data_IF_745666396975
#
_entry.id   IF_745666396975
#
_cell.length_a   1.000
_cell.length_b   1.000
_cell.length_c   1.000
_cell.angle_alpha   90.00
_cell.angle_beta   90.00
_cell.angle_gamma   90.00
#
_symmetry.space_group_name_H-M   'P 1'
#
loop_
_entity.id
_entity.type
_entity.pdbx_description
1 polymer ?
#
# COMPACT_ATOMS: atom_id res chain seq x y z
N UNK A 1 21.44 4.30 -73.89
CA UNK A 1 22.13 4.93 -72.91
C UNK A 1 21.57 6.01 -72.47
N UNK A 2 22.06 6.17 -70.83
CA UNK A 2 21.36 7.17 -70.40
C UNK A 2 20.75 7.27 -69.68
N UNK A 3 19.95 6.65 -68.61
CA UNK A 3 20.14 6.84 -67.67
C UNK A 3 18.96 8.27 -66.89
N UNK A 4 18.02 8.41 -66.05
CA UNK A 4 17.69 9.17 -65.82
C UNK A 4 16.89 9.46 -64.50
N UNK A 5 17.33 8.90 -63.39
CA UNK A 5 16.82 8.52 -61.95
C UNK A 5 15.43 9.60 -61.61
N UNK A 6 14.62 9.86 -61.28
CA UNK A 6 13.66 10.26 -60.59
C UNK A 6 13.14 9.59 -59.21
N UNK A 7 13.64 9.98 -58.21
CA UNK A 7 13.73 9.44 -56.86
C UNK A 7 12.49 9.16 -56.45
N UNK A 8 11.15 8.82 -56.62
CA UNK A 8 9.80 8.86 -55.49
C UNK A 8 10.55 9.21 -54.18
N UNK A 9 10.73 9.87 -53.08
CA UNK A 9 10.63 10.25 -51.75
C UNK A 9 9.65 9.23 -50.80
N UNK A 10 10.11 7.98 -50.25
CA UNK A 10 9.00 7.36 -50.02
C UNK A 10 9.14 8.46 -48.09
N UNK A 11 8.12 8.56 -47.73
CA UNK A 11 8.44 8.88 -46.75
C UNK A 11 7.83 8.24 -46.10
N UNK A 12 8.62 7.54 -44.93
CA UNK A 12 8.24 6.03 -43.69
C UNK A 12 7.34 6.86 -43.19
N UNK A 13 6.31 7.05 -42.70
CA UNK A 13 5.78 7.09 -41.64
C UNK A 13 6.51 6.20 -40.51
N UNK A 14 7.56 7.01 -39.79
CA UNK A 14 7.97 6.03 -38.46
C UNK A 14 6.61 6.56 -37.07
N UNK A 15 6.00 5.67 -37.47
CA UNK A 15 5.18 5.52 -36.02
C UNK A 15 6.29 4.58 -35.01
N UNK A 16 6.50 4.98 -34.43
CA UNK A 16 6.82 4.82 -33.29
C UNK A 16 5.78 3.58 -33.04
N UNK A 17 5.62 2.49 -33.32
CA UNK A 17 5.54 1.28 -32.63
C UNK A 17 6.01 1.66 -30.72
N UNK A 18 5.17 2.13 -29.91
CA UNK A 18 5.51 1.64 -28.97
C UNK A 18 5.56 -0.18 -28.60
N UNK A 19 6.47 -0.73 -28.40
CA UNK A 19 6.60 -1.77 -27.75
C UNK A 19 5.84 -2.45 -27.25
N UNK A 20 4.98 -2.99 -27.96
CA UNK A 20 3.62 -3.55 -27.03
C UNK A 20 4.51 -4.74 -25.85
N UNK A 21 5.25 -4.47 -24.61
CA UNK A 21 5.95 -5.05 -23.34
C UNK A 21 4.34 -6.12 -23.69
N UNK A 22 4.92 -7.20 -23.64
CA UNK A 22 4.14 -8.55 -23.86
C UNK A 22 3.64 -8.32 -21.86
N UNK A 23 2.30 -8.15 -21.44
CA UNK A 23 1.51 -7.95 -20.47
C UNK A 23 1.65 -9.09 -19.33
N UNK A 24 2.96 -9.86 -19.34
CA UNK A 24 3.09 -10.97 -18.47
C UNK A 24 3.04 -10.46 -16.96
N UNK A 25 2.65 -9.19 -16.61
CA UNK A 25 2.51 -8.79 -14.91
C UNK A 25 1.16 -9.24 -14.53
N UNK A 26 1.14 -10.19 -13.68
CA UNK A 26 -0.47 -11.53 -12.90
C UNK A 26 -0.06 -9.91 -11.69
N UNK A 27 0.19 -9.01 -12.37
CA UNK A 27 -0.33 -7.51 -11.24
C UNK A 27 -1.29 -7.08 -11.23
N UNK A 28 -2.47 -6.83 -10.16
CA UNK A 28 -3.88 -6.31 -10.48
C UNK A 28 -3.71 -5.09 -11.29
N UNK A 29 -4.38 -4.55 -12.25
CA UNK A 29 -4.22 -3.76 -12.79
C UNK A 29 -4.15 -2.06 -12.18
N UNK A 30 -4.51 -2.49 -10.78
CA UNK A 30 -4.25 -0.57 -9.72
C UNK A 30 -4.16 -1.12 -8.86
N UNK A 31 -2.75 -1.52 -8.63
CA UNK A 31 -1.30 -2.04 -7.80
C UNK A 31 -0.98 -0.28 -7.74
N UNK A 32 -1.47 0.41 -6.61
CA UNK A 32 -0.59 1.85 -6.78
C UNK A 32 1.09 1.40 -6.57
N UNK A 33 1.91 2.83 -6.66
CA UNK A 33 3.62 2.32 -6.54
C UNK A 33 3.35 3.58 -5.05
N UNK A 34 4.67 2.38 -4.29
CA UNK A 34 5.16 2.57 -2.80
C UNK A 34 6.52 3.35 -3.56
N UNK A 35 6.53 4.62 -2.75
CA UNK A 35 8.26 5.50 -3.02
C UNK A 35 7.77 5.75 -1.41
N UNK A 36 9.77 5.87 -0.96
CA UNK A 36 10.87 4.80 -1.85
C UNK A 36 10.32 3.05 -1.68
N UNK A 37 11.35 2.97 -2.85
CA UNK A 37 11.02 1.53 -3.36
C UNK A 37 10.75 0.54 -1.91
N UNK A 38 9.91 -0.26 -1.39
CA UNK A 38 9.79 -1.47 -0.15
C UNK A 38 11.10 -2.23 -0.96
N UNK A 39 11.76 -2.71 0.36
CA UNK A 39 13.05 -3.76 0.18
C UNK A 39 12.25 -4.89 0.23
N UNK A 40 10.99 -5.21 0.50
CA UNK A 40 10.87 -6.62 -0.24
C UNK A 40 8.88 -6.22 -0.27
N UNK A 41 8.25 -6.32 -1.25
CA UNK A 41 6.62 -6.64 -1.30
C UNK A 41 6.36 -7.78 -1.98
N UNK A 42 5.62 -8.45 -1.43
CA UNK A 42 4.64 -9.50 -1.97
C UNK A 42 2.82 -9.10 -1.78
N UNK A 43 2.41 -9.37 -3.04
CA UNK A 43 1.24 -8.61 -3.84
C UNK A 43 0.31 -9.81 -3.82
N UNK A 44 -1.03 -10.18 -3.41
CA UNK A 44 -2.12 -10.90 -3.72
C UNK A 44 -3.09 -9.93 -4.53
N UNK A 45 -3.78 -11.21 -5.49
CA UNK A 45 -4.83 -10.35 -6.53
C UNK A 45 -5.92 -10.56 -5.71
N UNK A 46 -5.69 -10.16 -4.73
CA UNK A 46 -6.99 -9.80 -3.15
C UNK A 46 -7.03 -7.86 -3.06
N UNK A 47 -9.11 -7.43 -3.67
CA UNK A 47 -9.49 -6.42 -2.88
C UNK A 47 -9.40 -5.99 -1.23
N UNK A 48 -8.66 -4.81 -1.02
CA UNK A 48 -9.14 -4.68 0.53
C UNK A 48 -10.31 -3.22 0.63
N UNK A 49 -11.47 -3.57 0.89
CA UNK A 49 -12.42 -2.37 0.84
C UNK A 49 -12.06 -1.33 2.31
N UNK A 50 -11.93 -0.30 2.30
CA UNK A 50 -11.89 0.42 3.07
C UNK A 50 -13.46 1.63 3.50
N UNK A 51 -14.62 0.83 3.70
CA UNK A 51 -15.86 1.48 4.19
C UNK A 51 -15.71 2.16 5.23
N UNK A 52 -15.88 0.74 6.44
CA UNK A 52 -15.99 0.82 7.53
C UNK A 52 -14.92 0.35 8.62
N UNK A 53 -13.68 1.41 8.95
CA UNK A 53 -12.42 1.61 9.81
C UNK A 53 -12.36 1.65 10.88
N UNK A 54 -12.25 1.06 11.35
CA UNK A 54 -11.50 1.06 13.29
C UNK A 54 -10.00 0.78 13.40
N UNK A 55 -9.54 1.92 14.11
CA UNK A 55 -8.47 2.06 14.42
C UNK A 55 -8.11 1.46 15.81
N UNK A 56 -6.92 0.04 15.76
CA UNK A 56 -6.71 -0.03 16.77
C UNK A 56 -5.05 0.42 17.45
N UNK A 57 -5.49 1.38 18.42
CA UNK A 57 -3.82 1.96 19.00
C UNK A 57 -3.14 1.26 19.44
N UNK A 58 -1.95 1.00 18.83
CA UNK A 58 -0.82 0.21 19.79
C UNK A 58 -0.32 1.67 21.47
N UNK A 59 0.34 0.69 22.14
CA UNK A 59 0.06 1.73 23.59
C UNK A 59 1.28 2.42 23.34
N UNK A 60 2.01 2.84 22.50
CA UNK A 60 3.05 4.43 22.36
C UNK A 60 2.56 4.94 21.28
N UNK A 61 0.85 4.75 21.43
CA UNK A 61 0.27 5.69 19.72
C UNK A 61 -0.82 6.36 20.34
N UNK A 62 -0.79 7.70 20.55
CA UNK A 62 -1.77 8.70 21.43
C UNK A 62 -2.43 8.54 20.37
N UNK A 63 -3.67 9.22 20.47
CA UNK A 63 -4.62 9.28 19.74
C UNK A 63 -4.73 10.67 19.30
N UNK A 64 -3.63 11.48 19.92
CA UNK A 64 -3.06 12.95 19.28
C UNK A 64 -1.97 12.34 18.60
N UNK A 65 -1.60 11.75 17.93
CA UNK A 65 0.12 11.43 17.52
C UNK A 65 -0.11 11.89 16.06
N UNK A 66 0.71 13.03 15.27
CA UNK A 66 0.72 13.25 14.01
C UNK A 66 0.94 12.99 13.22
N UNK A 67 1.15 11.12 13.41
CA UNK A 67 1.48 10.32 12.36
C UNK A 67 0.04 9.61 12.08
N UNK A 68 -0.80 9.45 12.90
CA UNK A 68 -2.27 9.33 12.96
C UNK A 68 -2.82 10.41 12.15
N UNK A 69 -2.85 11.65 12.68
CA UNK A 69 -3.46 12.62 11.80
C UNK A 69 -3.31 12.57 10.11
N UNK A 70 -1.98 12.41 9.54
CA UNK A 70 -1.42 11.83 8.23
C UNK A 70 -2.50 10.64 7.79
N UNK A 71 -2.58 9.66 8.21
CA UNK A 71 -3.70 8.51 8.09
C UNK A 71 -4.87 8.80 7.71
N UNK A 72 -5.31 9.63 9.37
CA UNK A 72 -6.80 9.81 9.22
C UNK A 72 -7.29 10.84 7.87
N UNK A 73 -6.90 11.75 7.77
CA UNK A 73 -6.60 12.77 6.92
C UNK A 73 -6.79 11.83 5.45
N UNK A 74 -5.66 10.95 4.97
CA UNK A 74 -6.17 10.45 3.99
C UNK A 74 -6.92 9.74 3.85
N UNK A 75 -7.45 9.28 4.79
CA UNK A 75 -8.89 8.07 4.60
C UNK A 75 -10.36 9.04 4.42
N UNK A 76 -10.04 9.75 5.18
CA UNK A 76 -11.30 11.03 5.22
C UNK A 76 -11.58 11.96 3.62
N UNK A 77 -9.89 11.79 2.92
CA UNK A 77 -10.12 12.59 1.57
C UNK A 77 -10.87 11.45 0.46
N UNK A 78 -10.97 9.93 0.84
CA UNK A 78 -11.80 9.31 -0.14
C UNK A 78 -12.91 8.47 0.73
N UNK A 79 -14.03 9.73 1.66
CA UNK A 79 -15.14 9.29 2.08
C UNK A 79 -15.32 8.38 3.04
N UNK A 80 -13.90 7.77 3.69
CA UNK A 80 -13.80 7.24 4.91
C UNK A 80 -14.15 7.69 6.25
N UNK A 81 -14.94 7.81 7.24
CA UNK A 81 -14.70 8.02 8.64
C UNK A 81 -14.23 7.04 9.44
N UNK A 82 -12.76 7.24 9.79
CA UNK A 82 -12.26 6.16 10.62
C UNK A 82 -12.49 6.53 12.18
N UNK A 83 -12.65 5.48 12.69
CA UNK A 83 -12.87 6.00 14.14
C UNK A 83 -11.88 4.77 14.78
N UNK A 84 -11.28 5.57 16.18
CA UNK A 84 -10.87 4.69 17.19
C UNK A 84 -11.40 3.68 17.84
N UNK A 85 -10.98 2.46 17.93
CA UNK A 85 -11.43 1.38 19.03
C UNK A 85 -10.57 0.70 19.66
N UNK A 86 -11.37 0.40 21.14
CA UNK A 86 -10.47 -0.47 22.34
C UNK A 86 -10.39 -1.73 22.07
N UNK A 87 -11.18 -2.30 21.22
CA UNK A 87 -10.34 -4.00 20.85
C UNK A 87 -10.30 -4.13 19.25
N UNK A 88 -10.22 -5.61 19.32
CA UNK A 88 -9.62 -5.84 18.14
C UNK A 88 -11.00 -6.68 17.68
N UNK A 89 -12.02 -6.81 18.16
CA UNK A 89 -13.60 -7.43 18.43
C UNK A 89 -14.70 -6.42 17.44
N UNK A 90 -14.03 -5.44 17.78
CA UNK A 90 -15.29 -3.91 17.59
C UNK A 90 -15.92 -4.36 16.28
N UNK A 91 -17.10 -3.88 15.90
CA UNK A 91 -17.99 -4.40 14.51
C UNK A 91 -16.99 -3.41 13.49
N UNK A 92 -16.26 -3.70 12.81
CA UNK A 92 -15.63 -3.17 11.88
C UNK A 92 -15.39 -4.16 10.99
N UNK A 93 -15.38 -3.54 9.48
CA UNK A 93 -15.01 -4.44 8.22
C UNK A 93 -13.96 -4.37 7.99
N UNK A 94 -12.82 -3.42 8.17
CA UNK A 94 -11.43 -2.83 8.27
C UNK A 94 -10.87 -2.40 9.58
N UNK A 95 -10.04 -3.39 10.14
CA UNK A 95 -9.29 -3.54 11.34
C UNK A 95 -7.84 -2.82 11.13
N UNK A 96 -7.62 -1.62 10.94
CA UNK A 96 -6.53 -1.33 10.58
C UNK A 96 -5.40 -0.85 12.58
N UNK A 97 -4.49 -1.83 12.81
CA UNK A 97 -3.85 -2.11 13.68
C UNK A 97 -2.49 -1.05 13.78
N UNK A 98 -2.28 0.22 14.70
CA UNK A 98 -1.09 0.99 14.04
C UNK A 98 -0.49 0.81 15.45
N UNK A 99 1.21 0.68 14.78
CA UNK A 99 2.49 0.15 16.71
C UNK A 99 2.05 -0.66 17.17
N UNK A 100 2.46 -0.76 17.96
CA UNK A 100 2.31 -2.21 18.87
C UNK A 100 1.19 -2.63 19.48
N UNK A 101 0.33 -3.36 19.06
CA UNK A 101 -0.93 -3.60 19.80
C UNK A 101 -1.20 -5.00 20.53
N UNK A 102 -0.53 -5.55 20.60
CA UNK A 102 -0.51 -6.79 21.15
C UNK A 102 -1.40 -7.74 20.15
N UNK A 103 -1.52 -7.14 19.37
CA UNK A 103 -2.59 -8.18 18.32
C UNK A 103 -1.49 -8.87 17.34
N UNK A 104 -0.50 -8.38 16.96
CA UNK A 104 0.62 -9.01 15.95
C UNK A 104 0.76 -10.56 15.87
N UNK A 105 1.18 -11.20 17.05
CA UNK A 105 1.90 -12.43 17.03
C UNK A 105 0.72 -13.54 17.05
N UNK A 106 -0.53 -13.04 16.89
CA UNK A 106 -2.12 -13.81 16.83
C UNK A 106 -2.20 -13.58 15.20
N UNK A 107 -2.46 -12.54 14.80
CA UNK A 107 -2.99 -12.49 13.14
C UNK A 107 -1.66 -12.35 12.35
N UNK A 108 -0.47 -12.04 12.64
CA UNK A 108 0.40 -11.72 11.04
C UNK A 108 0.91 -13.25 10.90
N UNK A 109 0.82 -14.29 11.43
CA UNK A 109 1.03 -15.64 10.21
C UNK A 109 2.71 -16.01 10.66
N UNK A 110 3.71 -15.01 11.59
CA UNK A 110 5.15 -15.03 11.59
C UNK A 110 5.66 -13.63 10.66
N UNK A 111 5.28 -12.87 10.25
CA UNK A 111 5.61 -11.72 9.64
C UNK A 111 5.96 -10.69 10.96
N UNK A 112 7.46 -10.26 11.14
CA UNK A 112 7.71 -9.41 12.45
C UNK A 112 7.97 -8.07 11.56
N UNK A 113 8.28 -6.94 12.62
CA UNK A 113 8.71 -5.83 12.01
C UNK A 113 9.99 -6.02 12.12
N UNK A 114 10.87 -5.49 10.68
CA UNK A 114 12.59 -5.70 10.67
C UNK A 114 13.38 -5.31 11.79
N UNK A 115 14.08 -6.11 11.99
CA UNK A 115 14.83 -5.54 13.45
C UNK A 115 16.19 -4.45 13.29
N UNK A 116 15.63 -3.41 12.52
CA UNK A 116 16.87 -2.40 11.81
C UNK A 116 16.16 -1.32 12.56
N UNK A 117 17.38 0.00 12.41
CA UNK A 117 16.56 1.50 12.39
C UNK A 117 15.33 1.57 11.24
N UNK A 118 14.31 2.33 11.35
CA UNK A 118 13.09 3.01 10.39
C UNK A 118 12.58 1.50 9.75
N UNK A 119 13.08 0.29 9.97
CA UNK A 119 12.31 -1.02 9.88
C UNK A 119 11.18 -0.65 9.93
N UNK A 120 9.80 -1.27 8.92
CA UNK A 120 8.44 -1.00 8.95
C UNK A 120 8.21 -2.37 8.31
N UNK A 121 6.79 -2.39 8.60
CA UNK A 121 5.83 -3.71 8.04
C UNK A 121 4.48 -2.92 8.16
N UNK A 122 4.52 -3.04 6.50
CA UNK A 122 3.39 -2.93 5.86
C UNK A 122 2.26 -4.50 5.62
N UNK A 123 1.00 -4.55 6.50
CA UNK A 123 0.61 -5.90 6.55
C UNK A 123 -0.97 -6.10 5.69
N UNK A 124 -1.56 -6.18 4.73
CA UNK A 124 -2.79 -6.29 4.46
C UNK A 124 -3.16 -7.86 4.32
N UNK A 125 -4.25 -8.64 5.04
CA UNK A 125 -4.67 -9.40 5.02
C UNK A 125 -6.11 -9.67 5.69
N UNK A 126 -6.72 -11.12 5.52
CA UNK A 126 -7.92 -11.30 6.49
C UNK A 126 -7.69 -12.17 7.59
N UNK A 127 -8.18 -11.96 8.36
CA UNK A 127 -8.43 -12.95 9.92
C UNK A 127 -10.01 -13.07 9.63
N UNK A 128 -10.55 -14.73 10.19
CA UNK A 128 -12.13 -14.54 9.71
C UNK A 128 -12.77 -13.86 8.45
N UNK A 129 -13.81 -13.45 9.55
CA UNK A 129 -14.50 -12.55 7.92
C UNK A 129 -13.94 -11.28 8.11
N UNK A 130 -12.94 -10.53 8.63
CA UNK A 130 -12.48 -9.09 8.89
C UNK A 130 -11.54 -8.82 7.70
N UNK A 131 -10.89 -7.86 7.31
CA UNK A 131 -9.99 -7.22 7.13
C UNK A 131 -9.02 -6.43 8.07
N UNK A 132 -7.42 -7.25 7.62
CA UNK A 132 -6.78 -6.33 8.92
C UNK A 132 -5.47 -6.04 7.82
N UNK A 133 -5.13 -5.00 8.25
CA UNK A 133 -4.32 -3.82 8.22
C UNK A 133 -3.05 -3.75 9.06
N UNK A 134 -2.01 -4.24 9.78
CA UNK A 134 -1.07 -3.65 10.12
C UNK A 134 0.04 -2.73 9.50
N UNK A 135 -0.16 -1.46 10.46
CA UNK A 135 0.86 -0.94 10.46
C UNK A 135 2.10 -0.69 11.21
N UNK A 136 3.09 -0.86 11.15
CA UNK A 136 4.04 -1.36 12.23
C UNK A 136 5.49 -0.72 11.95
N UNK A 137 6.01 -0.16 12.97
CA UNK A 137 7.47 0.59 12.85
C UNK A 137 8.44 -0.16 14.11
N UNK A 138 9.51 -0.35 13.51
CA UNK A 138 10.38 -0.76 15.35
C UNK A 138 10.95 0.19 16.06
N UNK A 139 11.06 1.51 15.41
CA UNK A 139 11.08 2.83 16.09
C UNK A 139 9.87 3.87 15.48
N UNK A 140 9.99 5.09 15.80
CA UNK A 140 9.23 6.41 15.28
C UNK A 140 9.19 6.72 14.45
N UNK A 141 9.99 6.35 13.22
CA UNK A 141 10.60 6.57 11.78
C UNK A 141 10.17 5.49 11.29
N UNK A 142 9.84 4.45 11.28
CA UNK A 142 9.70 2.99 11.10
C UNK A 142 8.32 3.25 10.74
N UNK A 143 7.52 3.51 12.18
CA UNK A 143 6.08 3.56 12.11
C UNK A 143 5.56 4.88 10.89
N UNK A 144 6.02 6.09 11.18
CA UNK A 144 5.87 6.84 10.08
C UNK A 144 5.72 6.48 8.36
N UNK A 145 7.08 5.35 8.15
CA UNK A 145 7.02 5.25 6.70
C UNK A 145 6.21 3.94 6.61
N UNK A 146 5.52 2.87 7.80
CA UNK A 146 4.27 2.26 7.24
C UNK A 146 3.19 3.00 7.18
N UNK A 147 2.91 3.88 7.81
CA UNK A 147 1.66 5.04 7.56
C UNK A 147 1.79 5.76 6.05
N UNK A 148 3.36 6.39 5.84
CA UNK A 148 3.23 6.91 4.32
C UNK A 148 3.25 5.57 3.34
N UNK A 149 3.85 4.28 3.11
CA UNK A 149 3.54 3.62 2.39
C UNK A 149 2.40 3.34 2.16
N UNK A 150 1.67 3.08 3.51
CA UNK A 150 -0.04 2.78 3.14
C UNK A 150 -0.91 4.05 2.08
N UNK A 151 -0.76 4.95 2.61
CA UNK A 151 -1.07 6.16 2.26
C UNK A 151 -0.80 6.63 0.84
N UNK A 152 0.16 5.88 0.27
CA UNK A 152 0.37 5.93 -1.02
C UNK A 152 -0.26 4.88 -1.80
N UNK A 153 -1.55 3.83 -1.19
CA UNK A 153 -1.97 2.63 -1.41
C UNK A 153 -3.32 3.21 -1.52
N UNK A 154 -3.59 3.78 -0.71
CA UNK A 154 -5.09 4.75 -0.93
C UNK A 154 -5.11 6.11 -1.22
#
# INVERSE_FOLDING_TARGET
MLLGSLAVAYLVDVAFAADAVPYDRNVPYYTGTVYPQPQQAEYRDEFLPLARVGLLLGKDVPPTDPRLTVLVERLQRQGVEPRVVTAADDSVETLICIGDTGAHGKLLGGSSVPDKPEGYLLHCGKHESRHIVFLAGRDFHGLLWAITAFNQLV
#
